data_IF_362918311853
#
_entry.id   IF_362918311853
#
_cell.length_a   1.000
_cell.length_b   1.000
_cell.length_c   1.000
_cell.angle_alpha   90.00
_cell.angle_beta   90.00
_cell.angle_gamma   90.00
#
_symmetry.space_group_name_H-M   'P 1'
#
loop_
_entity.id
_entity.type
_entity.pdbx_description
1 polymer ?
#
# COMPACT_ATOMS: atom_id res chain seq x y z
N UNK A 1 -46.49 23.50 -18.38
CA UNK A 1 -45.99 23.86 -17.53
C UNK A 1 -46.18 24.29 -16.39
N UNK A 2 -46.84 23.73 -15.40
CA UNK A 2 -47.14 24.35 -14.46
C UNK A 2 -46.11 25.47 -13.73
N UNK A 3 -46.95 26.96 -13.15
CA UNK A 3 -45.82 28.05 -12.87
C UNK A 3 -45.23 27.49 -11.56
N UNK A 4 -45.63 26.24 -10.94
CA UNK A 4 -45.10 26.09 -9.62
C UNK A 4 -43.62 25.19 -10.06
N UNK A 5 -43.87 24.17 -11.00
CA UNK A 5 -42.77 23.83 -11.69
C UNK A 5 -41.82 24.55 -12.18
N UNK A 6 -41.91 26.21 -12.90
CA UNK A 6 -41.48 26.45 -13.78
C UNK A 6 -40.40 27.42 -12.12
N UNK A 7 -40.93 27.86 -11.51
CA UNK A 7 -40.28 28.34 -9.88
C UNK A 7 -39.42 27.24 -9.52
N UNK A 8 -39.64 25.78 -9.25
CA UNK A 8 -38.96 24.88 -8.92
C UNK A 8 -37.54 24.62 -9.72
N UNK A 9 -37.26 24.77 -10.73
CA UNK A 9 -36.52 24.95 -11.60
C UNK A 9 -35.51 25.63 -11.33
N UNK A 10 -36.32 26.95 -11.56
CA UNK A 10 -35.17 28.36 -11.02
C UNK A 10 -34.49 28.84 -9.93
N UNK A 11 -35.13 27.79 -8.62
CA UNK A 11 -34.75 27.98 -7.37
C UNK A 11 -33.18 26.61 -7.55
N UNK A 12 -33.98 25.63 -8.34
CA UNK A 12 -32.38 24.08 -8.39
C UNK A 12 -31.41 25.09 -9.10
N UNK A 13 -31.97 25.35 -10.20
CA UNK A 13 -30.59 26.65 -10.88
C UNK A 13 -29.85 27.37 -10.16
N UNK A 14 -30.63 28.37 -9.50
CA UNK A 14 -30.51 29.08 -8.08
C UNK A 14 -29.23 28.44 -7.40
N UNK A 15 -29.90 27.53 -6.92
CA UNK A 15 -28.95 26.38 -5.52
C UNK A 15 -27.61 25.90 -6.65
N UNK A 16 -27.69 25.29 -7.71
CA UNK A 16 -26.69 24.75 -8.27
C UNK A 16 -25.48 25.78 -8.32
N UNK A 17 -25.93 26.88 -8.84
CA UNK A 17 -24.42 28.00 -9.25
C UNK A 17 -24.46 28.79 -8.10
N UNK A 18 -24.98 28.66 -6.40
CA UNK A 18 -24.47 29.49 -5.25
C UNK A 18 -23.77 28.21 -4.93
N UNK A 19 -24.39 27.14 -4.66
CA UNK A 19 -23.13 25.65 -4.16
C UNK A 19 -22.01 25.49 -5.23
N UNK A 20 -22.13 25.62 -6.86
CA UNK A 20 -20.98 26.03 -7.17
C UNK A 20 -19.63 26.78 -7.18
N UNK A 21 -20.10 28.20 -6.60
CA UNK A 21 -19.57 28.90 -6.47
C UNK A 21 -18.15 28.93 -4.92
N UNK A 22 -19.21 27.98 -4.13
CA UNK A 22 -19.19 28.48 -2.63
C UNK A 22 -18.09 26.67 -2.60
N UNK A 23 -17.75 25.87 -3.24
CA UNK A 23 -17.18 24.67 -3.76
C UNK A 23 -16.01 24.71 -4.49
N UNK A 24 -15.95 25.78 -5.01
CA UNK A 24 -14.99 26.39 -5.84
C UNK A 24 -13.66 25.73 -5.36
N UNK A 25 -13.19 24.85 -5.50
CA UNK A 25 -11.51 24.79 -4.91
C UNK A 25 -10.77 25.88 -4.71
N UNK A 26 -10.21 25.75 -3.77
CA UNK A 26 -9.11 27.14 -3.52
C UNK A 26 -7.69 26.86 -4.06
N UNK A 27 -7.65 28.29 -4.65
CA UNK A 27 -6.07 28.19 -5.77
C UNK A 27 -4.74 27.36 -5.40
N UNK A 28 -4.62 27.39 -4.24
CA UNK A 28 -3.78 26.78 -3.44
C UNK A 28 -3.91 25.10 -3.39
N UNK A 29 -5.11 24.41 -3.77
CA UNK A 29 -5.24 23.24 -3.94
C UNK A 29 -4.83 22.72 -4.85
N UNK A 30 -5.34 23.74 -5.81
CA UNK A 30 -5.07 23.81 -7.60
C UNK A 30 -3.34 23.79 -7.72
N UNK A 31 -2.91 24.13 -7.11
CA UNK A 31 -1.33 24.58 -7.75
C UNK A 31 -0.86 23.35 -6.46
N UNK A 32 -1.19 22.76 -5.52
CA UNK A 32 -0.73 21.24 -4.70
C UNK A 32 -1.11 20.01 -5.71
N UNK A 33 -2.30 20.34 -6.49
CA UNK A 33 -2.90 19.19 -7.54
C UNK A 33 -1.92 19.28 -8.46
N UNK A 34 -1.87 20.29 -9.29
CA UNK A 34 -0.46 20.75 -10.41
C UNK A 34 0.52 20.36 -10.35
N UNK A 35 1.58 20.62 -8.91
CA UNK A 35 2.44 20.11 -8.67
C UNK A 35 2.79 18.18 -8.21
N UNK A 36 1.69 17.65 -7.46
CA UNK A 36 1.49 16.43 -7.42
C UNK A 36 1.75 15.80 -9.25
N UNK A 37 0.61 16.23 -9.79
CA UNK A 37 0.78 15.35 -11.70
C UNK A 37 2.17 15.82 -12.10
N UNK A 38 2.43 17.09 -12.06
CA UNK A 38 4.08 17.38 -13.08
C UNK A 38 5.09 16.30 -11.99
N UNK A 39 5.64 16.13 -10.70
CA UNK A 39 6.64 14.94 -10.04
C UNK A 39 6.18 13.69 -10.61
N UNK A 40 4.70 13.25 -11.03
CA UNK A 40 4.48 11.76 -11.45
C UNK A 40 4.71 11.63 -12.99
N UNK A 41 4.78 13.02 -13.82
CA UNK A 41 5.09 12.71 -14.89
C UNK A 41 6.81 12.49 -15.64
N UNK A 42 7.42 13.31 -14.47
CA UNK A 42 9.03 13.29 -14.22
C UNK A 42 9.28 11.68 -14.04
N UNK A 43 8.66 11.17 -13.07
CA UNK A 43 9.60 9.66 -12.37
C UNK A 43 8.89 8.79 -13.38
N UNK A 44 7.78 8.87 -14.23
CA UNK A 44 7.10 7.97 -15.11
C UNK A 44 7.88 8.06 -16.81
N UNK A 45 8.34 9.02 -16.89
CA UNK A 45 9.66 9.87 -17.90
C UNK A 45 10.78 9.12 -17.86
N UNK A 46 11.13 9.10 -16.88
CA UNK A 46 12.44 8.37 -16.27
C UNK A 46 12.37 6.59 -16.02
N UNK A 47 11.10 5.99 -15.55
CA UNK A 47 11.17 5.06 -16.03
C UNK A 47 10.79 4.17 -17.35
N UNK A 48 10.47 4.96 -18.04
CA UNK A 48 10.05 4.64 -20.00
C UNK A 48 11.44 4.65 -20.69
N UNK A 49 13.02 5.60 -19.76
CA UNK A 49 13.96 5.83 -20.08
C UNK A 49 15.00 4.36 -19.60
N UNK A 50 14.76 4.52 -18.67
CA UNK A 50 15.05 2.84 -17.83
C UNK A 50 14.74 2.01 -18.49
N UNK A 51 13.54 2.01 -19.53
CA UNK A 51 12.90 0.42 -19.90
C UNK A 51 13.44 0.28 -21.17
N UNK A 52 13.96 1.36 -21.69
CA UNK A 52 15.07 1.16 -23.18
C UNK A 52 16.16 0.87 -23.14
N UNK A 53 17.22 1.33 -22.23
CA UNK A 53 18.07 0.61 -21.51
C UNK A 53 17.93 -0.94 -20.82
N UNK A 54 18.53 -2.04 -21.43
CA UNK A 54 18.64 -3.00 -20.75
C UNK A 54 19.58 -2.94 -19.60
N UNK A 55 18.51 -2.38 -18.61
CA UNK A 55 18.98 -2.09 -16.65
C UNK A 55 18.36 -3.67 -16.81
N UNK A 56 19.30 -4.14 -15.92
CA UNK A 56 19.42 -5.85 -15.29
C UNK A 56 18.34 -4.89 -14.29
N UNK A 57 17.06 -5.89 -13.71
CA UNK A 57 16.69 -6.71 -12.85
C UNK A 57 16.39 -4.59 -11.56
N UNK A 58 15.25 -4.55 -11.65
CA UNK A 58 14.88 -4.06 -9.81
C UNK A 58 13.30 -3.86 -10.18
N UNK A 59 12.72 -4.32 -9.54
CA UNK A 59 10.95 -4.01 -9.58
C UNK A 59 9.97 -5.30 -9.68
N UNK A 60 10.46 -6.12 -9.22
CA UNK A 60 9.08 -7.63 -8.93
C UNK A 60 8.78 -7.43 -7.50
N UNK A 61 7.89 -7.14 -6.62
CA UNK A 61 7.28 -7.12 -5.60
C UNK A 61 6.69 -8.78 -5.84
N UNK A 62 7.99 -9.60 -6.15
CA UNK A 62 7.28 -11.18 -5.79
C UNK A 62 7.41 -11.50 -4.35
N UNK A 63 6.44 -11.68 -4.06
CA UNK A 63 6.95 -12.61 -2.54
C UNK A 63 8.08 -13.20 -2.39
N UNK A 64 8.85 -12.54 -1.22
CA UNK A 64 10.46 -12.70 -0.54
C UNK A 64 10.32 -14.32 -0.17
N UNK A 65 8.99 -14.82 -0.19
CA UNK A 65 9.53 -16.50 0.09
C UNK A 65 10.13 -17.66 -0.46
N UNK A 66 10.25 -17.21 -1.99
CA UNK A 66 10.80 -18.16 -2.57
C UNK A 66 11.98 -17.86 -3.82
N UNK A 67 12.33 -16.70 -3.55
CA UNK A 67 13.71 -15.92 -4.36
C UNK A 67 14.98 -15.56 -3.46
N UNK A 68 15.49 -16.85 -2.56
CA UNK A 68 16.41 -16.51 -1.56
C UNK A 68 17.26 -17.59 -1.71
N UNK A 69 16.71 -18.70 -2.03
CA UNK A 69 17.73 -19.60 -1.97
C UNK A 69 18.31 -20.41 -3.22
N UNK A 70 18.21 -19.24 -4.54
CA UNK A 70 19.31 -19.32 -5.61
C UNK A 70 19.38 -17.96 -6.37
N UNK A 71 20.03 -17.04 -5.40
CA UNK A 71 20.20 -15.65 -5.56
C UNK A 71 21.69 -15.82 -5.38
N UNK A 72 22.34 -15.22 -6.54
CA UNK A 72 24.29 -14.86 -6.29
C UNK A 72 24.50 -13.93 -5.10
N UNK A 73 25.45 -14.13 -4.46
CA UNK A 73 25.61 -13.63 -3.14
C UNK A 73 25.82 -11.97 -3.26
N UNK A 74 26.57 -11.09 -4.38
CA UNK A 74 26.22 -10.18 -4.58
C UNK A 74 24.95 -9.45 -5.36
N UNK A 75 24.17 -9.80 -5.13
CA UNK A 75 22.63 -9.39 -5.67
C UNK A 75 22.09 -9.40 -4.06
N UNK A 76 22.30 -10.68 -3.58
CA UNK A 76 21.87 -10.04 -2.09
C UNK A 76 22.30 -9.21 -1.29
N UNK A 77 23.76 -8.68 -1.43
CA UNK A 77 24.59 -7.41 -0.42
C UNK A 77 23.89 -6.67 -1.12
N UNK A 78 23.65 -5.72 -2.75
CA UNK A 78 23.00 -5.09 -3.05
C UNK A 78 21.63 -4.68 -2.38
N UNK A 79 20.75 -6.30 -2.46
CA UNK A 79 19.28 -5.62 -1.53
C UNK A 79 19.03 -5.22 -0.20
N UNK A 80 19.96 -5.95 0.65
CA UNK A 80 19.89 -6.41 2.18
C UNK A 80 21.25 -5.71 2.92
N UNK A 81 22.30 -5.10 2.28
CA UNK A 81 23.15 -4.56 2.84
C UNK A 81 23.88 -5.32 3.90
N UNK A 82 23.84 -4.67 4.82
CA UNK A 82 24.59 -5.42 6.21
C UNK A 82 24.38 -6.59 6.86
N UNK A 83 22.84 -6.93 6.45
CA UNK A 83 21.91 -8.27 6.49
C UNK A 83 21.83 -9.30 5.81
N UNK A 84 22.80 -9.03 4.39
CA UNK A 84 22.65 -10.19 3.31
C UNK A 84 23.18 -11.24 3.95
N UNK A 85 23.90 -11.82 4.96
CA UNK A 85 24.01 -13.05 6.05
C UNK A 85 23.09 -13.70 6.24
N UNK A 86 22.01 -12.68 6.47
CA UNK A 86 20.95 -12.78 7.50
C UNK A 86 19.48 -13.47 6.43
N UNK A 87 19.98 -13.33 5.52
CA UNK A 87 18.46 -13.13 4.23
C UNK A 87 18.91 -14.71 3.88
N UNK A 88 20.52 -15.23 3.95
CA UNK A 88 20.61 -16.57 3.76
C UNK A 88 19.50 -18.02 4.69
N UNK A 89 19.69 -19.05 4.13
CA UNK A 89 18.83 -20.03 5.30
C UNK A 89 17.25 -20.37 4.70
N UNK A 90 17.26 -21.47 5.53
CA UNK A 90 15.63 -21.78 5.37
C UNK A 90 14.51 -21.04 6.27
N UNK A 91 13.09 -20.85 5.72
CA UNK A 91 12.57 -20.28 6.20
C UNK A 91 12.00 -20.96 7.93
N UNK A 92 12.24 -20.88 8.50
CA UNK A 92 11.62 -21.51 9.98
C UNK A 92 10.54 -20.63 10.76
N UNK A 93 9.88 -20.91 11.29
CA UNK A 93 8.71 -20.14 12.38
C UNK A 93 8.74 -20.88 13.65
N UNK A 94 8.54 -19.89 14.48
CA UNK A 94 8.53 -19.92 15.99
C UNK A 94 7.52 -19.26 17.01
N UNK A 95 6.84 -20.14 17.39
CA UNK A 95 5.91 -19.46 18.11
C UNK A 95 6.38 -19.38 19.13
N UNK A 96 5.88 -18.01 19.96
CA UNK A 96 5.61 -17.58 21.49
C UNK A 96 4.53 -16.99 21.96
N UNK A 97 4.43 -17.66 22.97
CA UNK A 97 2.91 -17.61 23.72
C UNK A 97 3.04 -17.10 25.50
N UNK A 98 2.28 -16.39 25.63
CA UNK A 98 2.01 -15.93 26.68
C UNK A 98 0.84 -15.78 26.72
N UNK A 99 -0.22 -14.89 28.21
CA UNK A 99 -1.55 -15.75 28.30
C UNK A 99 -2.67 -14.91 27.84
N UNK A 100 -2.61 -14.01 26.82
CA UNK A 100 -3.04 -13.42 25.96
C UNK A 100 -3.14 -13.34 24.69
N UNK A 101 -1.81 -13.61 24.02
CA UNK A 101 -1.33 -14.23 22.69
C UNK A 101 -0.89 -15.05 21.69
N UNK A 102 -1.09 -15.77 21.23
CA UNK A 102 0.35 -16.56 20.50
C UNK A 102 0.56 -15.94 19.43
N UNK A 103 1.83 -15.59 19.32
CA UNK A 103 2.08 -15.19 18.06
C UNK A 103 3.45 -15.85 17.13
N UNK A 104 3.49 -16.08 15.83
CA UNK A 104 3.92 -17.42 14.74
C UNK A 104 5.11 -16.43 14.60
N UNK A 105 6.44 -16.01 14.81
CA UNK A 105 7.47 -15.42 13.83
C UNK A 105 8.03 -15.78 13.04
N UNK A 106 8.40 -15.41 12.21
CA UNK A 106 9.73 -16.14 11.05
C UNK A 106 10.56 -15.66 11.74
N UNK A 107 11.81 -16.81 11.41
CA UNK A 107 13.24 -16.45 11.82
C UNK A 107 13.69 -15.34 10.75
N UNK A 108 13.45 -15.16 9.32
CA UNK A 108 13.77 -14.55 8.28
C UNK A 108 13.55 -13.33 8.63
N UNK A 109 14.14 -12.61 9.15
CA UNK A 109 13.62 -10.88 9.53
C UNK A 109 12.67 -10.74 11.04
N UNK A 110 12.40 -11.52 11.66
CA UNK A 110 11.73 -11.57 12.47
C UNK A 110 10.26 -10.43 11.90
N UNK A 111 9.62 -11.56 10.68
CA UNK A 111 8.02 -11.11 10.84
C UNK A 111 7.38 -12.09 11.23
N UNK A 112 6.39 -10.97 12.02
CA UNK A 112 5.26 -11.59 12.67
C UNK A 112 4.59 -12.30 11.28
N UNK A 113 3.99 -13.23 11.33
CA UNK A 113 3.71 -14.17 10.32
C UNK A 113 1.85 -14.47 11.13
N UNK A 114 1.26 -14.28 12.23
CA UNK A 114 0.13 -14.46 12.48
C UNK A 114 -0.13 -14.64 14.33
N UNK A 115 -0.83 -13.91 14.84
CA UNK A 115 -1.27 -13.48 16.11
C UNK A 115 -2.43 -14.46 16.49
N UNK A 116 -2.28 -15.05 17.17
CA UNK A 116 -4.00 -15.47 18.30
C UNK A 116 -3.95 -15.08 19.46
N UNK A 117 -5.44 -14.28 19.03
CA UNK A 117 -5.92 -13.76 20.33
C UNK A 117 -6.68 -14.59 20.97
N UNK A 118 -6.47 -14.91 22.37
CA UNK A 118 -6.95 -15.86 23.21
C UNK A 118 -7.83 -15.99 23.75
N UNK A 119 -8.49 -14.62 23.63
CA UNK A 119 -9.56 -14.13 24.79
C UNK A 119 -10.70 -13.58 23.65
N UNK A 120 -10.60 -13.71 22.49
CA UNK A 120 -11.28 -13.89 21.13
C UNK A 120 -11.87 -14.92 20.34
N UNK A 121 -12.37 -14.75 20.13
CA UNK A 121 -13.08 -15.50 18.99
C UNK A 121 -14.29 -14.61 17.53
N UNK A 122 -13.93 -15.30 16.80
CA UNK A 122 -14.86 -14.79 15.30
C UNK A 122 -15.90 -14.85 15.26
N UNK A 123 -16.85 -14.52 14.52
CA UNK A 123 -18.59 -14.80 14.02
C UNK A 123 -19.07 -16.40 14.51
N UNK A 124 -18.00 -17.02 13.82
CA UNK A 124 -18.41 -18.32 13.95
C UNK A 124 -17.84 -18.99 14.93
N UNK A 125 -17.58 -18.64 16.03
CA UNK A 125 -16.62 -18.98 17.49
C UNK A 125 -15.58 -19.73 17.33
N UNK A 126 -14.64 -20.03 16.26
CA UNK A 126 -13.57 -20.52 15.96
C UNK A 126 -12.68 -19.35 16.36
N UNK A 127 -10.93 -19.58 17.23
CA UNK A 127 -9.84 -18.60 17.71
C UNK A 127 -9.91 -17.25 16.54
N UNK A 128 -9.35 -16.09 17.11
CA UNK A 128 -9.35 -15.14 16.37
C UNK A 128 -8.12 -14.97 15.53
N UNK A 129 -7.71 -15.34 14.53
CA UNK A 129 -6.26 -15.31 14.33
C UNK A 129 -6.43 -14.13 13.13
N UNK A 130 -4.85 -12.96 13.48
CA UNK A 130 -4.66 -12.08 12.96
C UNK A 130 -2.94 -12.47 11.80
N UNK A 131 -3.09 -11.84 10.40
CA UNK A 131 -1.99 -12.05 10.00
C UNK A 131 -1.49 -10.54 9.06
#
# INVERSE_FOLDING_TARGET
>A
MDKNTVIGFVLIAGLIIGFSILNKPSEEELQRNQRRLDSIAMVEDQQRTAAQKPAENTGSQQPADNLTENLPADQLEKQFGTFAHAATGNKEFVTLQNELVDLTISNKGAKVYAARLKKYQTYDSLPLMLF
#
